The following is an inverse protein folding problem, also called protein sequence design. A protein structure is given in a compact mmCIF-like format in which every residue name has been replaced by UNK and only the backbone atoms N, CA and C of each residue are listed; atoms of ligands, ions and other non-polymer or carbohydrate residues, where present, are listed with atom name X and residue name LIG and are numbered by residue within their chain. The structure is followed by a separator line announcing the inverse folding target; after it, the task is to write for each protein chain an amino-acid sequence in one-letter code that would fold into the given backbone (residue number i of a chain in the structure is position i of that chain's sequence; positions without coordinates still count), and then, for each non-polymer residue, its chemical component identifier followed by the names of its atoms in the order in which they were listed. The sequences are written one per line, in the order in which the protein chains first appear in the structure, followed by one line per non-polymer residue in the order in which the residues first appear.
data_IF_737193014039
#
_entry.id   IF_737193014039
#
_cell.length_a   1.000
_cell.length_b   1.000
_cell.length_c   1.000
_cell.angle_alpha   90.00
_cell.angle_beta   90.00
_cell.angle_gamma   90.00
#
_symmetry.space_group_name_H-M   'P 1'
#
loop_
_entity.id
_entity.type
_entity.pdbx_description
1 polymer ?
#
# COMPACT_ATOMS: atom_id res chain seq x y z
N UNK A 1 -62.84 31.11 15.20
CA UNK A 1 -60.97 31.12 14.70
C UNK A 1 -60.72 29.97 14.48
N UNK A 2 -60.44 29.03 15.65
CA UNK A 2 -59.86 27.40 15.52
C UNK A 2 -60.45 26.58 14.94
N UNK A 3 -61.56 26.26 15.07
CA UNK A 3 -62.49 25.57 13.83
C UNK A 3 -61.76 25.81 12.42
N UNK A 4 -61.49 27.10 11.91
CA UNK A 4 -61.30 27.07 10.47
C UNK A 4 -59.81 27.05 10.49
N UNK A 5 -59.37 26.97 11.34
CA UNK A 5 -57.91 27.08 11.39
C UNK A 5 -57.50 25.62 10.99
N UNK A 6 -58.39 24.37 11.81
CA UNK A 6 -58.62 23.46 11.58
C UNK A 6 -58.80 22.82 10.25
N UNK A 7 -60.21 23.11 9.84
CA UNK A 7 -60.47 23.27 8.18
C UNK A 7 -59.49 23.52 7.23
N UNK A 8 -58.58 24.83 6.80
CA UNK A 8 -57.59 24.86 6.76
C UNK A 8 -56.54 23.83 6.63
N UNK A 9 -55.83 23.71 7.80
CA UNK A 9 -55.00 22.76 7.81
C UNK A 9 -55.22 21.19 7.48
N UNK A 10 -56.70 20.68 7.41
CA UNK A 10 -56.59 19.46 6.90
C UNK A 10 -57.37 19.36 5.39
N UNK A 11 -58.65 20.39 5.67
CA UNK A 11 -59.05 19.67 4.11
C UNK A 11 -58.88 21.08 3.20
N UNK A 12 -58.45 22.05 3.44
CA UNK A 12 -57.73 22.81 2.14
C UNK A 12 -56.19 22.03 2.28
N UNK A 13 -55.15 21.28 2.86
CA UNK A 13 -54.10 20.47 3.26
C UNK A 13 -52.56 21.55 2.77
N UNK A 14 -53.39 22.85 3.99
CA UNK A 14 -52.19 23.79 4.12
C UNK A 14 -51.24 22.56 5.18
N UNK A 15 -51.45 22.06 6.21
CA UNK A 15 -50.23 21.11 6.77
C UNK A 15 -49.36 20.47 6.21
N UNK A 16 -49.43 20.31 5.05
CA UNK A 16 -49.00 19.66 3.87
C UNK A 16 -47.09 20.46 3.48
N UNK A 17 -47.72 21.72 3.59
CA UNK A 17 -46.12 22.87 3.31
C UNK A 17 -45.51 22.23 4.57
N UNK A 18 -46.04 22.12 6.01
CA UNK A 18 -45.18 22.17 7.06
C UNK A 18 -44.89 20.89 7.61
N UNK A 19 -45.00 20.18 6.76
CA UNK A 19 -44.37 18.50 7.12
C UNK A 19 -42.84 18.75 7.27
N UNK A 20 -42.27 17.81 7.60
CA UNK A 20 -40.74 17.36 7.49
C UNK A 20 -40.93 17.00 6.26
N UNK A 21 -39.10 17.98 5.38
CA UNK A 21 -38.75 18.08 3.97
C UNK A 21 -39.99 19.08 3.43
N UNK A 22 -40.99 19.39 3.87
CA UNK A 22 -41.84 20.62 2.97
C UNK A 22 -42.49 20.01 1.71
N UNK A 23 -42.50 18.82 1.09
CA UNK A 23 -42.90 17.88 0.20
C UNK A 23 -44.46 18.51 -0.52
N UNK A 24 -44.91 19.56 0.22
CA UNK A 24 -46.36 19.54 0.03
C UNK A 24 -45.70 21.36 -0.40
N UNK A 25 -44.85 22.14 -0.05
CA UNK A 25 -44.52 23.68 -0.50
C UNK A 25 -43.64 23.57 -1.48
N UNK A 26 -42.84 22.43 -1.68
CA UNK A 26 -41.74 22.11 -2.74
C UNK A 26 -42.79 21.84 -3.94
N UNK A 27 -43.76 20.99 -3.83
CA UNK A 27 -44.90 20.93 -5.14
C UNK A 27 -45.33 22.14 -5.60
N UNK A 28 -45.67 23.03 -4.45
CA UNK A 28 -46.36 24.46 -4.88
C UNK A 28 -45.60 24.84 -5.95
N UNK A 29 -44.40 25.31 -5.48
CA UNK A 29 -43.22 26.27 -5.75
C UNK A 29 -43.06 25.04 -6.85
N UNK A 30 -42.44 24.17 -7.43
CA UNK A 30 -42.64 23.37 -8.86
C UNK A 30 -43.93 24.07 -9.91
N UNK A 31 -44.87 24.05 -9.03
CA UNK A 31 -46.07 24.38 -9.90
C UNK A 31 -46.26 25.58 -10.65
N UNK A 32 -45.46 26.59 -9.39
CA UNK A 32 -45.79 28.16 -9.52
C UNK A 32 -44.54 28.85 -10.77
N UNK A 33 -43.29 27.61 -10.48
CA UNK A 33 -42.61 28.11 -11.58
C UNK A 33 -42.85 27.96 -13.39
N UNK A 34 -43.14 26.86 -13.27
CA UNK A 34 -43.98 25.90 -14.41
C UNK A 34 -44.83 27.11 -14.91
N UNK A 35 -46.15 27.93 -14.18
CA UNK A 35 -46.91 28.93 -14.12
C UNK A 35 -46.35 30.15 -14.65
N UNK A 36 -45.28 30.76 -13.69
CA UNK A 36 -44.36 31.60 -14.87
C UNK A 36 -43.38 31.57 -16.01
N UNK A 37 -43.23 30.58 -16.11
CA UNK A 37 -42.14 30.02 -17.43
C UNK A 37 -43.28 30.40 -18.60
N UNK A 38 -44.81 29.30 -18.25
CA UNK A 38 -45.48 29.43 -19.68
C UNK A 38 -46.44 30.70 -19.30
N UNK A 39 -46.48 31.59 -18.43
CA UNK A 39 -47.59 32.83 -18.75
C UNK A 39 -46.53 34.06 -18.42
N UNK A 40 -45.71 34.05 -18.17
CA UNK A 40 -44.73 35.35 -17.70
C UNK A 40 -43.03 34.81 -18.05
N UNK A 41 -43.04 34.68 -19.67
CA UNK A 41 -41.89 33.73 -19.93
C UNK A 41 -40.69 34.78 -19.93
N UNK A 42 -40.69 35.92 -20.40
CA UNK A 42 -39.83 36.51 -19.92
C UNK A 42 -39.21 37.31 -18.38
N UNK A 43 -40.11 36.98 -17.80
CA UNK A 43 -40.31 37.40 -16.19
C UNK A 43 -39.44 36.03 -15.92
N UNK A 44 -40.16 35.40 -16.03
CA UNK A 44 -38.95 33.66 -15.82
C UNK A 44 -37.53 33.58 -16.48
N UNK A 45 -37.21 34.13 -17.93
CA UNK A 45 -36.13 34.11 -18.15
C UNK A 45 -34.83 35.58 -16.99
N UNK A 46 -35.27 35.88 -16.51
CA UNK A 46 -35.06 37.39 -16.42
C UNK A 46 -34.39 36.85 -14.88
N UNK A 47 -35.37 36.29 -13.97
CA UNK A 47 -35.50 35.48 -12.34
C UNK A 47 -34.01 34.50 -12.80
N UNK A 48 -34.62 33.55 -14.17
CA UNK A 48 -33.54 32.65 -13.82
C UNK A 48 -32.01 33.25 -14.32
N UNK A 49 -31.71 34.24 -15.26
CA UNK A 49 -30.80 35.08 -15.17
C UNK A 49 -29.81 35.63 -13.82
N UNK A 50 -30.84 36.14 -13.53
CA UNK A 50 -30.05 36.91 -12.03
C UNK A 50 -30.18 35.99 -11.16
N UNK A 51 -30.29 34.17 -11.08
CA UNK A 51 -30.09 33.16 -10.39
C UNK A 51 -31.22 33.09 -8.95
N UNK A 52 -32.46 33.98 -9.45
CA UNK A 52 -33.67 34.37 -8.22
C UNK A 52 -34.32 32.96 -8.84
N UNK A 53 -34.67 31.95 -7.32
CA UNK A 53 -35.58 30.84 -7.47
C UNK A 53 -36.97 31.39 -6.73
N UNK A 54 -37.77 30.64 -7.05
CA UNK A 54 -38.91 31.05 -6.12
C UNK A 54 -39.47 30.59 -4.60
N UNK A 55 -38.40 29.87 -4.59
CA UNK A 55 -38.27 29.70 -3.30
C UNK A 55 -37.20 30.60 -2.19
N UNK A 56 -37.03 31.57 -2.57
CA UNK A 56 -36.27 32.39 -2.33
C UNK A 56 -37.21 33.47 -1.93
N UNK A 57 -38.17 33.68 -2.45
CA UNK A 57 -39.21 34.85 -2.36
C UNK A 57 -41.08 33.99 -1.95
N UNK A 58 -41.21 33.55 -2.90
CA UNK A 58 -42.74 32.70 -2.99
C UNK A 58 -42.97 31.68 -1.69
N UNK A 59 -41.81 31.04 -0.91
CA UNK A 59 -42.00 30.41 0.07
C UNK A 59 -43.18 30.80 1.14
N UNK A 60 -43.30 32.47 1.44
CA UNK A 60 -43.53 32.62 2.35
C UNK A 60 -44.95 32.82 1.90
N UNK A 61 -45.74 33.09 1.11
CA UNK A 61 -46.47 33.18 0.14
C UNK A 61 -47.51 31.91 0.26
N UNK A 62 -47.17 31.37 0.04
CA UNK A 62 -47.72 29.69 -0.28
C UNK A 62 -48.01 29.49 1.77
N UNK A 63 -46.91 29.75 2.40
CA UNK A 63 -46.70 29.25 4.15
C UNK A 63 -48.30 30.45 4.92
N UNK A 64 -47.95 31.23 4.40
CA UNK A 64 -49.02 32.24 5.36
C UNK A 64 -50.09 32.61 4.01
N UNK A 65 -50.73 32.12 3.63
CA UNK A 65 -51.93 32.80 2.20
C UNK A 65 -51.15 34.18 2.09
N UNK A 66 -50.40 34.42 2.16
CA UNK A 66 -49.85 36.02 1.73
C UNK A 66 -49.90 36.89 3.24
N UNK A 67 -50.59 36.42 4.22
CA UNK A 67 -50.92 37.22 5.83
C UNK A 67 -49.74 37.57 6.58
N UNK A 68 -48.59 37.61 5.77
CA UNK A 68 -47.17 38.24 6.67
C UNK A 68 -47.17 39.39 6.42
N UNK A 69 -46.97 39.88 4.76
CA UNK A 69 -46.26 41.18 4.60
C UNK A 69 -47.03 41.94 3.69
N UNK A 70 -48.38 41.11 3.21
CA UNK A 70 -49.38 41.99 2.52
C UNK A 70 -50.42 42.57 3.55
N UNK A 71 -50.94 43.57 2.99
CA UNK A 71 -52.01 44.28 4.10
C UNK A 71 -53.36 43.93 4.23
N UNK A 72 -53.93 43.52 5.20
CA UNK A 72 -55.07 42.86 5.57
C UNK A 72 -56.02 43.23 4.53
N UNK A 73 -56.63 44.34 3.97
CA UNK A 73 -57.58 44.35 3.22
C UNK A 73 -57.55 43.67 1.91
N UNK A 74 -56.42 42.91 1.49
CA UNK A 74 -55.70 42.21 -0.04
C UNK A 74 -55.62 40.80 0.55
N UNK A 75 -55.25 40.27 1.76
CA UNK A 75 -55.17 39.39 2.49
C UNK A 75 -57.01 38.56 2.82
N UNK A 76 -57.86 39.44 2.87
CA UNK A 76 -58.99 39.10 2.98
C UNK A 76 -59.77 38.66 1.71
N UNK A 77 -59.36 39.18 0.95
CA UNK A 77 -59.84 38.96 -0.95
C UNK A 77 -59.48 37.70 -1.48
N UNK A 78 -57.96 37.08 -0.71
CA UNK A 78 -57.27 36.26 -1.11
C UNK A 78 -58.25 34.94 -0.23
N UNK A 79 -58.26 35.29 0.94
CA UNK A 79 -58.88 34.10 2.13
C UNK A 79 -60.27 34.02 1.59
N UNK A 80 -60.81 35.03 0.99
CA UNK A 80 -62.61 34.52 0.27
C UNK A 80 -62.77 34.14 -0.87
N UNK A 81 -61.70 33.78 -1.33
CA UNK A 81 -61.73 33.51 -2.77
C UNK A 81 -60.92 32.02 -2.26
N UNK A 82 -60.11 32.07 -1.74
CA UNK A 82 -59.33 30.24 -1.17
C UNK A 82 -60.70 29.37 -0.01
N UNK A 83 -61.71 30.25 0.41
CA UNK A 83 -62.77 29.42 0.38
C UNK A 83 -63.85 29.18 -0.04
N UNK A 84 -63.80 29.76 -1.05
CA UNK A 84 -64.83 29.74 -1.82
C UNK A 84 -64.69 28.56 -3.36
N UNK A 85 -63.11 28.59 -3.38
CA UNK A 85 -62.83 27.62 -4.40
C UNK A 85 -61.76 27.09 -4.41
N UNK A 86 -61.00 26.88 -3.11
CA UNK A 86 -59.78 26.11 -2.93
C UNK A 86 -58.50 26.92 -2.81
N UNK A 87 -57.03 26.44 -1.97
CA UNK A 87 -56.04 26.46 -1.96
C UNK A 87 -55.35 27.27 -3.25
N UNK A 88 -55.56 26.20 -4.03
CA UNK A 88 -55.19 26.12 -5.62
C UNK A 88 -55.38 27.92 -5.92
N UNK A 89 -56.81 28.59 -5.38
CA UNK A 89 -56.65 30.10 -6.09
C UNK A 89 -55.40 30.84 -5.47
N UNK A 90 -54.25 30.42 -4.72
CA UNK A 90 -53.61 31.11 -4.25
C UNK A 90 -52.54 31.39 -6.14
N UNK A 91 -52.19 30.59 -6.16
CA UNK A 91 -51.73 30.71 -7.77
C UNK A 91 -51.99 31.66 -8.78
N UNK A 92 -53.13 31.98 -8.69
CA UNK A 92 -53.98 33.21 -9.63
C UNK A 92 -53.47 34.57 -9.27
N UNK A 93 -54.04 34.52 -7.62
CA UNK A 93 -53.39 36.17 -6.87
C UNK A 93 -51.55 36.18 -7.39
N UNK A 94 -50.33 34.99 -7.05
CA UNK A 94 -49.66 35.25 -7.40
C UNK A 94 -49.03 35.69 -8.69
N UNK A 95 -49.78 35.08 -9.88
CA UNK A 95 -49.21 34.81 -11.40
C UNK A 95 -49.68 36.52 -11.65
N UNK A 96 -51.11 36.87 -10.45
CA UNK A 96 -51.86 38.35 -11.33
C UNK A 96 -50.65 39.71 -10.70
N UNK A 97 -50.07 39.39 -9.46
CA UNK A 97 -49.26 40.23 -8.88
C UNK A 97 -47.94 40.26 -9.76
N UNK A 98 -47.05 39.38 -10.06
CA UNK A 98 -45.85 39.40 -10.96
C UNK A 98 -46.17 39.93 -12.29
N UNK A 99 -47.31 39.48 -12.99
CA UNK A 99 -47.87 39.79 -14.37
C UNK A 99 -48.08 41.76 -14.18
N UNK A 100 -48.61 42.20 -13.11
CA UNK A 100 -49.25 43.34 -12.97
C UNK A 100 -47.78 44.07 -12.49
N UNK A 101 -46.69 43.72 -12.11
CA UNK A 101 -44.94 44.29 -11.68
C UNK A 101 -44.34 43.62 -12.91
N UNK A 102 -44.54 42.87 -13.92
CA UNK A 102 -43.71 42.28 -14.83
C UNK A 102 -42.76 43.52 -15.44
N UNK A 103 -43.18 44.99 -15.86
CA UNK A 103 -42.33 45.74 -16.48
C UNK A 103 -41.17 45.96 -15.50
N UNK A 104 -42.07 46.69 -13.85
CA UNK A 104 -40.53 47.04 -12.99
C UNK A 104 -40.02 45.97 -12.98
N UNK A 105 -40.06 44.90 -12.77
CA UNK A 105 -39.31 43.80 -12.32
C UNK A 105 -38.45 43.30 -13.15
N UNK A 106 -38.32 43.65 -14.68
CA UNK A 106 -37.53 43.26 -15.63
C UNK A 106 -36.36 44.32 -16.01
N UNK A 107 -36.65 45.36 -15.54
CA UNK A 107 -35.70 46.71 -14.71
C UNK A 107 -34.27 46.62 -13.75
N UNK A 108 -34.93 45.73 -12.54
CA UNK A 108 -34.19 45.53 -11.52
C UNK A 108 -33.14 44.71 -11.66
N UNK A 109 -32.15 44.85 -10.72
CA UNK A 109 -30.87 44.18 -10.25
C UNK A 109 -31.57 42.78 -9.29
N UNK A 110 -30.26 41.71 -9.61
CA UNK A 110 -30.90 41.19 -8.08
C UNK A 110 -30.80 41.67 -6.80
N UNK A 111 -30.45 42.63 -6.43
CA UNK A 111 -31.05 42.62 -4.80
C UNK A 111 -32.30 43.56 -4.68
N UNK A 112 -32.53 44.36 -5.72
CA UNK A 112 -33.92 45.54 -5.68
C UNK A 112 -34.78 44.64 -6.16
N UNK A 113 -34.68 43.53 -6.95
CA UNK A 113 -35.82 42.54 -7.46
C UNK A 113 -36.00 41.79 -6.38
N UNK A 114 -35.12 40.77 -5.54
CA UNK A 114 -35.37 40.40 -4.47
C UNK A 114 -36.36 40.72 -3.52
N UNK A 115 -35.50 41.95 -3.12
CA UNK A 115 -36.31 42.65 -1.78
C UNK A 115 -37.78 43.57 -2.32
N UNK A 116 -37.68 43.31 -3.77
CA UNK A 116 -39.56 44.24 -4.02
C UNK A 116 -40.42 42.93 -4.63
N UNK A 117 -39.73 41.73 -4.28
CA UNK A 117 -40.87 40.52 -4.97
C UNK A 117 -41.46 39.94 -3.18
N UNK A 118 -40.05 40.29 -2.09
CA UNK A 118 -40.56 40.15 -1.27
C UNK A 118 -41.75 40.68 -0.56
N UNK A 119 -41.21 42.54 -0.70
CA UNK A 119 -42.32 43.14 0.33
C UNK A 119 -42.92 44.37 -0.93
N UNK A 120 -42.64 44.80 -1.98
CA UNK A 120 -42.96 45.62 -2.97
C UNK A 120 -44.50 45.50 -4.04
N UNK A 121 -44.42 44.09 -4.21
CA UNK A 121 -45.45 43.53 -5.74
C UNK A 121 -46.89 44.38 -4.82
N UNK A 122 -47.51 44.52 -3.92
CA UNK A 122 -49.22 45.17 -3.48
C UNK A 122 -49.10 46.81 -3.15
N UNK A 123 -47.14 47.34 -3.82
CA UNK A 123 -47.71 48.68 -4.02
C UNK A 123 -48.46 49.24 -5.47
N UNK A 124 -48.96 48.29 -6.14
CA UNK A 124 -49.55 48.58 -8.05
C UNK A 124 -50.72 48.66 -7.58
N UNK A 125 -51.59 48.08 -5.96
CA UNK A 125 -53.03 47.91 -5.59
C UNK A 125 -52.96 48.84 -5.07
N UNK A 126 -52.01 49.89 -4.34
CA UNK A 126 -51.98 50.80 -3.18
C UNK A 126 -53.11 51.98 -3.84
N UNK A 127 -53.66 52.61 -3.66
CA UNK A 127 -54.48 53.95 -3.89
C UNK A 127 -54.12 55.63 -3.63
N UNK A 128 -53.13 55.77 -4.41
CA UNK A 128 -52.53 57.29 -4.12
C UNK A 128 -53.68 58.41 -4.18
N UNK A 129 -53.59 58.67 -2.84
CA UNK A 129 -54.38 59.76 -2.79
C UNK A 129 -53.62 60.84 -3.52
N UNK A 130 -53.95 61.64 -4.52
CA UNK A 130 -53.45 62.97 -5.07
C UNK A 130 -54.49 63.81 -4.74
N UNK A 131 -53.76 65.24 -4.15
CA UNK A 131 -54.22 65.98 -3.61
C UNK A 131 -54.35 66.36 -2.09
N UNK A 132 -55.65 67.55 -1.74
CA UNK A 132 -55.60 68.16 -0.28
C UNK A 132 -55.71 66.69 0.61
N UNK A 133 -57.00 65.94 -0.36
CA UNK A 133 -57.10 64.86 0.47
C UNK A 133 -56.25 64.00 1.15
N UNK A 134 -55.10 63.68 0.80
CA UNK A 134 -54.27 62.99 1.16
C UNK A 134 -53.97 62.88 2.33
N UNK A 135 -54.18 64.13 2.91
CA UNK A 135 -53.44 64.51 4.65
C UNK A 135 -54.43 64.14 5.08
N UNK A 136 -55.62 63.81 4.92
CA UNK A 136 -56.92 63.58 5.93
C UNK A 136 -57.18 62.27 6.12
N UNK A 137 -56.27 61.20 4.93
CA UNK A 137 -56.55 59.77 4.80
C UNK A 137 -55.56 58.83 5.77
N UNK A 138 -55.91 58.97 6.86
CA UNK A 138 -54.96 58.00 8.15
C UNK A 138 -54.78 56.18 7.15
N UNK A 139 -55.88 56.01 6.79
CA UNK A 139 -55.60 54.47 6.51
C UNK A 139 -55.40 54.51 5.10
N UNK A 140 -53.98 53.53 4.78
CA UNK A 140 -53.68 53.00 3.35
C UNK A 140 -54.81 52.35 2.74
N UNK A 141 -55.52 53.25 1.61
CA UNK A 141 -56.34 52.34 0.74
C UNK A 141 -55.58 51.22 -0.40
N UNK A 142 -56.60 50.14 -0.38
CA UNK A 142 -55.68 49.45 -1.84
C UNK A 142 -57.49 48.89 -2.26
N UNK A 143 -56.95 49.07 -4.11
CA UNK A 143 -57.69 48.27 -4.73
C UNK A 143 -58.03 47.05 -4.90
N UNK A 144 -58.68 46.59 -4.20
CA UNK A 144 -59.16 45.39 -3.78
C UNK A 144 -59.81 44.53 -5.05
N UNK A 145 -60.82 45.31 -5.64
CA UNK A 145 -61.56 44.90 -6.48
C UNK A 145 -61.20 44.75 -7.67
N UNK A 146 -60.03 45.74 -8.14
CA UNK A 146 -59.05 45.42 -9.34
C UNK A 146 -58.29 44.26 -8.71
N UNK A 147 -57.52 43.92 -7.53
CA UNK A 147 -56.89 43.25 -7.33
C UNK A 147 -57.70 41.51 -7.61
N UNK A 148 -59.18 41.27 -7.16
CA UNK A 148 -59.41 40.09 -7.43
C UNK A 148 -59.73 39.76 -8.97
N UNK A 149 -60.26 41.14 -9.38
CA UNK A 149 -60.55 40.86 -11.05
C UNK A 149 -59.13 40.49 -11.81
N UNK A 150 -57.78 40.85 -11.52
CA UNK A 150 -56.80 40.80 -12.21
C UNK A 150 -56.05 39.29 -11.88
N UNK A 151 -56.53 38.71 -10.72
CA UNK A 151 -56.70 37.12 -10.23
C UNK A 151 -57.31 36.08 -11.20
N UNK A 152 -58.94 36.56 -11.42
CA UNK A 152 -59.52 36.14 -12.25
C UNK A 152 -59.62 36.00 -13.69
N UNK A 153 -58.67 37.11 -14.04
CA UNK A 153 -57.85 37.29 -15.52
C UNK A 153 -56.86 36.25 -15.57
N UNK A 154 -56.75 35.16 -14.68
CA UNK A 154 -55.79 34.45 -15.08
C UNK A 154 -56.06 33.10 -14.79
N UNK A 155 -55.86 32.39 -15.98
CA UNK A 155 -56.85 31.05 -16.13
C UNK A 155 -55.92 29.89 -15.50
N UNK A 156 -56.24 29.60 -14.46
CA UNK A 156 -55.49 28.19 -14.38
C UNK A 156 -56.33 26.92 -14.28
N UNK A 157 -56.20 26.11 -15.28
CA UNK A 157 -57.16 24.76 -15.01
C UNK A 157 -56.64 23.69 -14.07
N UNK A 158 -57.25 23.08 -13.36
CA UNK A 158 -56.99 21.84 -12.43
C UNK A 158 -55.96 20.78 -12.99
N UNK A 159 -56.13 20.57 -14.54
CA UNK A 159 -55.98 19.67 -14.99
C UNK A 159 -53.86 20.06 -15.59
N UNK A 160 -54.26 21.19 -15.28
CA UNK A 160 -52.56 21.67 -16.00
C UNK A 160 -52.00 21.30 -14.22
N UNK A 161 -52.36 21.86 -12.90
CA UNK A 161 -52.00 21.48 -12.06
C UNK A 161 -51.55 20.48 -11.51
N UNK A 162 -52.40 19.37 -12.15
CA UNK A 162 -52.60 17.52 -11.90
C UNK A 162 -50.98 17.26 -12.69
N UNK A 163 -50.76 18.01 -14.10
CA UNK A 163 -50.01 17.03 -14.77
C UNK A 163 -48.14 17.75 -14.41
N UNK A 164 -48.21 19.35 -13.90
CA UNK A 164 -47.29 19.19 -12.84
C UNK A 164 -46.88 18.96 -11.72
N UNK A 165 -47.55 18.55 -11.25
CA UNK A 165 -47.74 17.61 -9.90
C UNK A 165 -47.33 15.94 -10.18
N UNK A 166 -47.32 15.65 -11.59
CA UNK A 166 -47.21 14.36 -11.78
C UNK A 166 -45.81 14.03 -12.56
N UNK A 167 -45.55 15.42 -12.99
CA UNK A 167 -44.03 15.73 -13.33
C UNK A 167 -42.84 15.92 -12.09
N UNK A 168 -43.28 16.23 -11.24
CA UNK A 168 -42.26 16.88 -9.66
C UNK A 168 -42.58 15.39 -9.30
N UNK A 169 -43.68 14.65 -8.89
CA UNK A 169 -43.65 13.41 -8.12
C UNK A 169 -42.14 12.21 -9.36
N UNK A 170 -42.67 12.35 -10.92
CA UNK A 170 -41.84 11.71 -11.79
C UNK A 170 -40.10 12.11 -11.57
N UNK A 171 -40.10 13.46 -11.45
CA UNK A 171 -38.22 13.96 -11.76
C UNK A 171 -37.87 13.58 -10.12
N UNK A 172 -38.78 13.49 -8.35
CA UNK A 172 -38.32 13.39 -7.60
C UNK A 172 -38.03 11.67 -7.43
N UNK A 173 -38.68 11.00 -8.24
CA UNK A 173 -38.61 9.35 -8.33
C UNK A 173 -37.48 8.96 -9.31
N UNK A 174 -37.04 10.13 -10.02
CA UNK A 174 -35.97 9.66 -10.84
C UNK A 174 -34.48 10.49 -10.27
N UNK A 175 -34.59 10.87 -9.80
CA UNK A 175 -33.61 11.90 -8.49
C UNK A 175 -33.36 10.55 -7.41
N UNK A 176 -34.51 9.98 -7.01
CA UNK A 176 -33.67 9.17 -6.05
C UNK A 176 -33.59 7.56 -6.45
N UNK A 177 -33.95 6.83 -7.70
CA UNK A 177 -33.46 6.37 -8.27
C UNK A 177 -32.12 6.11 -8.83
N UNK A 178 -31.52 7.38 -9.30
CA UNK A 178 -30.29 7.85 -9.89
C UNK A 178 -29.01 7.85 -8.36
N UNK A 179 -29.76 8.34 -7.49
CA UNK A 179 -29.18 8.69 -5.94
C UNK A 179 -29.04 6.92 -5.64
N UNK A 180 -30.11 6.11 -5.89
CA UNK A 180 -29.98 4.39 -5.33
C UNK A 180 -28.93 3.84 -6.17
N UNK A 181 -28.79 3.91 -7.83
CA UNK A 181 -28.01 3.29 -8.54
C UNK A 181 -26.64 3.89 -8.19
N UNK A 182 -26.67 4.96 -8.07
CA UNK A 182 -24.88 5.81 -7.41
C UNK A 182 -24.21 5.11 -5.95
N UNK A 183 -25.67 4.87 -4.95
CA UNK A 183 -25.26 4.20 -3.94
C UNK A 183 -24.52 2.99 -4.24
N UNK A 184 -25.45 1.89 -5.45
CA UNK A 184 -25.10 0.73 -4.94
C UNK A 184 -23.56 0.75 -5.92
N UNK A 185 -23.40 1.56 -6.77
CA UNK A 185 -22.29 1.77 -7.69
C UNK A 185 -21.00 1.98 -6.47
N UNK A 186 -21.63 2.95 -5.27
CA UNK A 186 -20.39 3.46 -4.52
C UNK A 186 -19.75 2.03 -3.38
N UNK A 187 -20.90 1.25 -3.38
CA UNK A 187 -21.03 -0.35 -2.11
C UNK A 187 -19.85 -1.13 -3.44
N UNK A 188 -20.31 -1.54 -4.66
CA UNK A 188 -19.83 -2.47 -5.15
C UNK A 188 -17.87 -1.86 -5.39
N UNK A 189 -17.49 -0.37 -5.48
CA UNK A 189 -16.29 -0.02 -5.16
C UNK A 189 -15.62 -0.29 -3.90
N UNK A 190 -16.89 0.14 -2.93
CA UNK A 190 -15.97 0.03 -1.48
C UNK A 190 -15.74 -1.98 -1.37
N UNK A 191 -16.50 -2.75 -1.24
CA UNK A 191 -16.18 -3.94 -1.21
C UNK A 191 -14.83 -4.91 -2.58
N UNK A 192 -14.94 -3.92 -3.54
CA UNK A 192 -13.34 -4.22 -4.45
C UNK A 192 -12.29 -3.77 -3.50
N UNK A 193 -12.56 -2.36 -3.45
CA UNK A 193 -11.09 -1.82 -2.72
C UNK A 193 -10.92 -2.58 -1.57
N UNK A 194 -11.92 -3.06 -0.66
CA UNK A 194 -11.82 -4.13 0.82
C UNK A 194 -11.30 -5.15 0.00
N UNK A 195 -11.72 -6.08 -0.60
CA UNK A 195 -11.16 -7.09 -1.13
C UNK A 195 -9.79 -7.15 -1.55
N UNK A 196 -9.29 -5.78 -2.71
CA UNK A 196 -7.83 -5.97 -3.12
C UNK A 196 -7.29 -5.41 -1.62
N UNK A 197 -7.90 -4.54 -0.95
CA UNK A 197 -6.22 -4.01 0.36
C UNK A 197 -6.33 -5.60 0.94
N UNK A 198 -7.06 -6.46 1.35
CA UNK A 198 -7.08 -7.82 1.82
C UNK A 198 -6.00 -8.65 1.02
N UNK A 199 -5.85 -8.46 -0.37
CA UNK A 199 -5.24 -9.32 -1.24
C UNK A 199 -3.96 -8.71 -1.18
N UNK A 200 -3.64 -7.03 -1.26
CA UNK A 200 -2.63 -6.13 -0.98
C UNK A 200 -1.76 -6.93 0.45
N UNK A 201 -2.50 -6.77 1.64
CA UNK A 201 -2.15 -7.11 3.00
C UNK A 201 -1.46 -8.59 2.80
N UNK A 202 -1.98 -9.85 2.34
CA UNK A 202 -1.62 -11.39 1.89
C UNK A 202 -0.45 -11.47 0.78
N UNK A 203 -0.57 -10.44 0.03
CA UNK A 203 0.89 -10.44 -0.43
C UNK A 203 1.93 -10.29 -0.22
N UNK A 204 1.70 -8.81 0.34
CA UNK A 204 2.65 -8.01 1.80
C UNK A 204 3.52 -8.85 2.38
N UNK A 205 2.35 -10.02 3.09
CA UNK A 205 2.86 -10.97 4.40
C UNK A 205 4.06 -11.55 4.02
N UNK A 206 3.22 -12.60 2.24
CA UNK A 206 4.29 -13.74 1.65
C UNK A 206 5.47 -13.14 1.30
N UNK A 207 5.72 -12.03 0.89
CA UNK A 207 6.52 -11.30 -0.21
C UNK A 207 7.49 -10.97 1.09
N UNK A 208 7.14 -10.98 2.27
CA UNK A 208 8.07 -10.65 3.61
C UNK A 208 8.60 -12.22 4.17
N UNK A 209 7.33 -12.96 4.02
CA UNK A 209 8.60 -15.00 4.34
C UNK A 209 9.39 -15.00 3.36
N UNK A 210 8.92 -14.51 2.17
CA UNK A 210 9.88 -14.79 1.13
C UNK A 210 11.38 -14.56 1.17
N UNK A 211 11.20 -13.12 1.47
CA UNK A 211 12.21 -11.86 1.86
C UNK A 211 13.47 -12.85 3.09
N UNK A 212 12.08 -12.78 3.91
CA UNK A 212 13.33 -13.55 5.14
C UNK A 212 13.96 -15.53 5.04
N UNK A 213 13.26 -16.14 4.18
CA UNK A 213 13.89 -17.27 3.52
C UNK A 213 15.23 -17.00 2.58
N UNK A 214 14.77 -15.54 1.86
CA UNK A 214 16.36 -15.46 0.85
C UNK A 214 17.35 -14.88 1.85
N UNK A 215 17.20 -14.25 2.70
CA UNK A 215 18.45 -13.66 3.72
C UNK A 215 18.92 -15.08 4.62
N UNK A 216 18.19 -15.91 4.90
CA UNK A 216 18.33 -17.30 5.62
C UNK A 216 19.17 -18.28 4.73
N UNK A 217 18.60 -18.03 3.43
CA UNK A 217 19.47 -18.97 2.76
C UNK A 217 20.64 -18.18 2.41
N UNK A 218 21.12 -17.27 1.76
CA UNK A 218 21.84 -16.37 1.88
C UNK A 218 23.13 -16.47 2.82
N UNK A 219 22.63 -16.24 4.31
CA UNK A 219 23.30 -16.73 5.71
C UNK A 219 23.87 -17.93 5.21
N UNK A 220 23.01 -18.91 4.90
CA UNK A 220 23.66 -20.60 4.88
C UNK A 220 24.99 -20.43 3.94
N UNK A 221 24.38 -19.71 2.78
CA UNK A 221 25.15 -20.11 1.69
C UNK A 221 26.25 -19.52 1.73
N UNK A 222 26.78 -18.35 2.66
CA UNK A 222 27.86 -17.65 2.83
C UNK A 222 28.56 -18.61 4.14
N UNK A 223 28.32 -19.36 4.96
CA UNK A 223 28.55 -19.95 5.66
C UNK A 223 28.79 -21.31 5.30
N UNK A 224 28.48 -22.06 4.49
CA UNK A 224 28.84 -23.10 3.59
C UNK A 224 29.90 -22.51 2.80
N UNK A 225 30.32 -21.76 2.13
CA UNK A 225 31.15 -21.23 1.54
C UNK A 225 32.54 -21.00 2.27
N UNK A 226 31.85 -20.43 3.92
CA UNK A 226 33.26 -20.21 3.98
C UNK A 226 33.96 -21.75 4.58
N UNK A 227 32.96 -22.52 5.32
CA UNK A 227 33.31 -24.03 5.82
C UNK A 227 34.17 -24.54 4.66
N UNK A 228 33.67 -24.34 3.57
CA UNK A 228 34.39 -25.33 2.61
C UNK A 228 35.66 -24.25 1.93
N UNK A 229 36.09 -23.55 2.04
CA UNK A 229 37.14 -22.46 2.32
C UNK A 229 38.00 -22.95 3.16
N UNK A 230 38.00 -23.53 4.71
CA UNK A 230 38.69 -23.97 5.40
C UNK A 230 38.57 -25.57 5.22
N UNK A 231 37.61 -26.26 4.98
CA UNK A 231 38.19 -27.82 4.44
C UNK A 231 39.04 -28.00 3.22
N UNK A 232 39.21 -26.81 2.43
CA UNK A 232 39.98 -26.47 0.82
C UNK A 232 41.31 -26.95 1.43
N UNK A 233 41.54 -25.47 2.24
CA UNK A 233 42.76 -25.23 3.01
C UNK A 233 43.55 -26.20 3.77
N UNK A 234 42.60 -26.83 4.77
CA UNK A 234 43.03 -27.92 5.45
C UNK A 234 43.33 -29.00 4.65
N UNK A 235 42.21 -29.17 3.50
CA UNK A 235 43.12 -30.46 2.40
C UNK A 235 44.55 -29.81 1.85
N UNK A 236 44.60 -29.01 1.48
CA UNK A 236 45.84 -28.43 0.67
C UNK A 236 46.92 -28.23 2.08
N UNK A 237 47.09 -28.10 2.81
CA UNK A 237 47.99 -28.66 4.28
C UNK A 237 48.15 -30.23 4.53
N UNK A 238 46.92 -30.74 4.24
CA UNK A 238 47.30 -32.14 4.31
C UNK A 238 47.81 -32.56 3.54
N UNK A 239 47.81 -32.48 2.08
CA UNK A 239 48.24 -33.05 0.92
C UNK A 239 49.87 -32.22 0.96
N UNK A 240 50.03 -31.11 1.26
CA UNK A 240 51.37 -30.61 1.61
C UNK A 240 51.89 -31.13 2.62
N UNK A 241 51.93 -31.71 4.13
CA UNK A 241 52.38 -33.03 4.42
C UNK A 241 52.37 -34.07 4.22
N UNK A 242 51.97 -34.41 3.31
CA UNK A 242 51.68 -35.95 3.02
C UNK A 242 52.79 -35.98 1.74
N UNK A 243 53.32 -34.92 1.12
CA UNK A 243 54.51 -34.67 -0.14
C UNK A 243 55.53 -34.49 0.90
N UNK A 244 55.70 -33.50 1.89
CA UNK A 244 56.46 -33.31 2.77
C UNK A 244 57.18 -35.09 3.32
N UNK A 245 56.24 -35.71 4.11
CA UNK A 245 56.20 -37.38 4.98
C UNK A 245 56.46 -37.96 3.73
N UNK A 246 56.44 -37.91 2.28
CA UNK A 246 56.75 -38.57 1.08
C UNK A 246 58.42 -38.26 0.37
N UNK A 247 58.62 -36.99 0.73
CA UNK A 247 59.69 -36.86 1.04
C UNK A 247 60.94 -37.04 1.49
N UNK A 248 60.36 -37.25 2.92
CA UNK A 248 61.17 -37.77 4.24
C UNK A 248 61.04 -39.28 3.99
N UNK A 249 60.06 -40.06 3.89
CA UNK A 249 60.08 -41.37 3.25
C UNK A 249 61.17 -41.85 1.94
N UNK A 250 60.94 -40.67 1.10
CA UNK A 250 61.90 -41.56 0.02
C UNK A 250 63.52 -41.09 0.23
N UNK A 251 63.82 -39.72 1.37
CA UNK A 251 65.12 -39.47 1.53
C UNK A 251 65.98 -40.88 2.53
N UNK A 252 64.91 -41.09 3.38
CA UNK A 252 65.32 -42.39 4.52
C UNK A 252 66.20 -43.47 3.87
N UNK A 253 65.57 -43.86 2.98
CA UNK A 253 66.35 -44.97 2.44
C UNK A 253 67.91 -44.30 1.68
N UNK A 254 67.73 -43.74 0.87
CA UNK A 254 68.99 -42.94 1.19
C UNK A 254 69.86 -42.66 1.72
N UNK A 255 69.34 -41.91 2.66
CA UNK A 255 70.45 -41.75 4.07
C UNK A 255 70.67 -42.37 4.49
N UNK A 256 69.76 -43.67 4.66
CA UNK A 256 70.44 -45.09 5.80
C UNK A 256 71.44 -45.83 4.85
N UNK A 257 70.88 -45.79 3.44
CA UNK A 257 72.05 -46.43 2.44
C UNK A 257 73.32 -45.36 2.74
N UNK A 258 73.36 -44.47 2.70
CA UNK A 258 74.83 -43.47 2.57
C UNK A 258 75.32 -43.95 3.62
N UNK A 259 74.68 -44.06 5.12
CA UNK A 259 75.22 -44.28 6.54
C UNK A 259 76.14 -45.54 6.85
N UNK A 260 74.80 -46.46 6.11
CA UNK A 260 75.47 -47.97 6.04
C UNK A 260 76.92 -47.85 5.28
N UNK A 261 76.91 -47.43 3.78
CA UNK A 261 78.54 -47.70 2.98
C UNK A 261 79.19 -47.07 3.77
N UNK A 262 78.94 -45.71 4.36
CA UNK A 262 80.25 -45.23 4.88
C UNK A 262 80.49 -46.04 6.07
N UNK A 263 80.04 -46.30 7.02
CA UNK A 263 80.28 -47.53 7.78
C UNK A 263 80.92 -48.90 7.04
N UNK A 264 80.04 -49.78 5.96
CA UNK A 264 81.20 -50.81 5.34
C UNK A 264 82.52 -49.86 4.53
N UNK A 265 82.52 -48.71 4.20
CA UNK A 265 84.07 -48.71 3.64
C UNK A 265 84.41 -48.18 4.74
N UNK A 266 84.64 -47.90 5.93
CA UNK A 266 85.38 -47.66 7.55
C UNK A 266 85.80 -49.25 7.35
N UNK A 267 85.12 -50.02 7.55
CA UNK A 267 84.99 -51.56 7.87
C UNK A 267 85.75 -52.50 7.30
N UNK A 268 85.73 -52.14 5.79
CA UNK A 268 86.78 -52.58 4.80
C UNK A 268 88.03 -52.00 4.73
N UNK A 269 88.05 -50.81 4.84
CA UNK A 269 89.29 -50.21 5.06
C UNK A 269 90.02 -50.82 6.26
N UNK A 270 89.81 -50.89 7.36
CA UNK A 270 89.73 -51.47 8.64
C UNK A 270 90.23 -53.35 8.03
N UNK A 271 89.55 -54.18 7.21
CA UNK A 271 89.94 -55.39 6.63
C UNK A 271 91.21 -55.63 6.35
N UNK A 272 91.47 -54.52 5.07
CA UNK A 272 92.04 -54.90 4.17
C UNK A 272 93.87 -54.43 5.40
N UNK A 273 93.80 -53.51 6.47
CA UNK A 273 94.77 -53.19 7.55
C UNK A 273 94.82 -54.24 8.16
N UNK A 274 94.45 -55.12 8.26
CA UNK A 274 94.51 -56.18 9.34
C UNK A 274 94.18 -57.86 8.21
N UNK A 275 94.15 -57.62 7.11
CA UNK A 275 94.82 -58.91 6.06
C UNK A 275 96.63 -58.42 5.82
N UNK A 276 96.98 -56.86 5.51
CA UNK A 276 98.64 -56.66 5.63
C UNK A 276 99.14 -56.93 7.13
N UNK A 277 98.53 -57.04 8.33
CA UNK A 277 98.50 -57.53 9.82
C UNK A 277 99.13 -58.78 9.38
N UNK A 278 98.05 -59.62 8.91
CA UNK A 278 97.74 -60.98 9.03
C UNK A 278 98.98 -61.39 8.06
N UNK A 279 99.60 -60.94 7.31
CA UNK A 279 100.64 -61.53 5.60
C UNK A 279 101.29 -60.99 6.08
N UNK A 280 102.09 -59.78 7.03
CA UNK A 280 103.27 -59.58 7.59
C UNK A 280 103.49 -60.80 8.69
N UNK A 281 102.65 -61.24 9.77
CA UNK A 281 102.56 -62.06 10.67
C UNK A 281 102.85 -63.90 9.71
N UNK A 282 102.25 -63.91 9.05
CA UNK A 282 102.67 -65.29 8.44
C UNK A 282 104.17 -65.08 7.65
N UNK A 283 104.44 -64.32 7.16
CA UNK A 283 106.13 -64.26 6.69
C UNK A 283 106.84 -64.38 7.71
N UNK A 284 106.57 -63.89 8.96
CA UNK A 284 107.18 -63.85 10.16
C UNK A 284 107.49 -65.68 10.50
N UNK A 285 106.22 -65.73 10.77
CA UNK A 285 106.04 -67.83 11.28
C UNK A 285 106.79 -69.04 10.08
N UNK A 286 106.68 -67.98 8.68
CA UNK A 286 107.93 -68.67 7.96
C UNK A 286 109.41 -68.85 7.68
N UNK A 287 109.67 -67.56 8.13
CA UNK A 287 111.17 -67.54 8.88
C UNK A 287 111.19 -68.45 9.87
N UNK A 288 110.08 -68.57 10.99
CA UNK A 288 111.00 -69.43 11.79
C UNK A 288 110.72 -70.39 11.89
N UNK A 289 109.61 -70.89 10.89
CA UNK A 289 109.72 -72.51 10.72
C UNK A 289 111.17 -73.08 9.75
N UNK A 290 111.53 -72.08 9.05
CA UNK A 290 112.91 -72.35 8.48
C UNK A 290 114.15 -72.68 9.10
N UNK A 291 114.23 -71.80 9.81
CA UNK A 291 115.43 -71.86 11.47
C UNK A 291 115.08 -73.06 12.20
N UNK A 292 113.65 -73.60 12.50
CA UNK A 292 113.58 -74.77 13.24
C UNK A 292 114.21 -75.50 12.43
N UNK A 293 113.70 -75.85 11.24
CA UNK A 293 114.44 -77.02 10.52
C UNK A 293 116.07 -77.22 10.23
N UNK A 294 116.24 -75.95 10.33
CA UNK A 294 118.06 -75.79 10.44
C UNK A 294 118.72 -76.37 11.45
N UNK A 295 118.57 -76.05 12.69
CA UNK A 295 118.80 -76.40 13.56
C UNK A 295 118.45 -77.91 14.53
N UNK A 296 117.32 -78.72 13.55
CA UNK A 296 116.88 -79.96 13.67
C UNK A 296 117.72 -80.63 13.09
N UNK A 297 118.26 -80.40 11.16
CA UNK A 297 119.33 -80.77 10.90
C UNK A 297 120.69 -81.17 11.15
N UNK A 298 121.13 -79.84 11.94
CA UNK A 298 122.40 -79.76 12.73
C UNK A 298 122.28 -80.66 13.84
N UNK A 299 120.84 -80.70 14.61
CA UNK A 299 120.76 -81.70 15.94
C UNK A 299 121.53 -83.32 15.56
N UNK A 300 120.29 -83.18 14.57
CA UNK A 300 120.60 -84.86 13.84
C UNK A 300 122.39 -85.42 13.59
N UNK A 301 123.06 -84.78 12.52
CA UNK A 301 124.24 -84.86 12.87
C UNK A 301 125.15 -84.84 13.58
N UNK A 302 124.77 -84.29 14.80
CA UNK A 302 125.38 -83.86 15.90
C UNK A 302 125.63 -85.45 16.92
N UNK A 303 123.96 -85.74 16.28
CA UNK A 303 123.40 -86.99 17.82
C UNK A 303 124.40 -88.44 17.26
N UNK A 304 124.01 -88.67 15.64
CA UNK A 304 124.63 -89.53 14.67
C UNK A 304 126.44 -89.70 15.02
N UNK A 305 127.54 -88.88 15.30
CA UNK A 305 128.66 -88.78 15.32
C UNK A 305 128.95 -89.38 17.29
N UNK A 306 127.70 -88.94 18.15
CA UNK A 306 128.03 -89.32 19.33
C UNK A 306 127.80 -91.03 19.44
N UNK A 307 126.47 -91.47 18.51
CA UNK A 307 126.40 -93.26 18.29
C UNK A 307 127.81 -93.27 17.79
N UNK A 308 128.17 -93.05 16.34
CA UNK A 308 129.55 -93.63 16.33
C UNK A 308 130.97 -93.58 17.29
N UNK A 309 130.98 -92.57 17.98
CA UNK A 309 132.19 -92.71 18.83
C UNK A 309 131.51 -93.83 20.28
N UNK A 310 130.41 -93.78 20.44
CA UNK A 310 130.00 -94.51 21.83
C UNK A 310 130.31 -96.44 21.13
N UNK A 311 130.29 -97.03 19.98
CA UNK A 311 130.86 -98.07 19.68
C UNK A 311 131.59 -98.57 19.44
N UNK A 312 132.48 -96.98 19.15
CA UNK A 312 134.17 -97.57 19.78
C UNK A 312 134.80 -97.48 20.26
N UNK A 313 134.19 -96.66 21.75
CA UNK A 313 134.07 -96.86 23.35
C UNK A 313 133.96 -98.72 23.91
N UNK A 314 133.00 -98.99 23.59
CA UNK A 314 132.51 -100.25 23.58
C UNK A 314 133.11 -101.64 23.26
N UNK A 315 133.55 -101.48 21.94
CA UNK A 315 135.01 -102.13 21.53
C UNK A 315 136.25 -102.41 22.38
N UNK A 316 136.82 -101.34 22.78
CA UNK A 316 137.99 -100.74 23.56
C UNK A 316 137.69 -101.27 25.22
N UNK A 317 136.57 -101.42 25.49
CA UNK A 317 136.68 -102.35 27.22
C UNK A 317 136.43 -103.27 27.10
N UNK A 318 136.67 -103.81 25.62
CA UNK A 318 136.47 -105.80 25.28
C UNK A 318 138.20 -106.37 25.69
N UNK A 319 139.34 -105.48 25.72
CA UNK A 319 140.37 -105.89 25.19
C UNK A 319 141.44 -105.51 26.40
N UNK A 320 140.95 -105.37 27.95
CA UNK A 320 142.23 -105.18 29.33
C UNK A 320 141.22 -105.69 30.18
#
# INVERSE_FOLDING_TARGET
AFCVLVKIMKFYNLRGHFLPGMDGLQLRLFQFDHLVEEMLPKLHQHLRSQGINSSMYASQWFMTLFAYKFPLPLVFRIYDTIFMEGIESIFRFSIALLKKNEKKLLEMDFEQLLEYLKSGLFESYQVTATGVLAQLITDTQYKTNEFVKDAYNIRITPKKLTKYQQAYYAQQEAEKRRLMSEAEAIEKIKTNNYHLTNQVKYLESNLQELNREHVELANELVNTKVELAKVKDDNEELQMTASDLRKVLQAQPIEIENNYKEQIDSLTQKNVTLIERNNTLEDQLAGLEKMLIEMKMRYAESENERELLKRRLNDLKKAL
#
